data_IF_292107000071
#
_entry.id   IF_292107000071
#
_cell.length_a   1.000
_cell.length_b   1.000
_cell.length_c   1.000
_cell.angle_alpha   90.00
_cell.angle_beta   90.00
_cell.angle_gamma   90.00
#
_symmetry.space_group_name_H-M   'P 1'
#
loop_
_entity.id
_entity.type
_entity.pdbx_description
1 polymer ?
#
# COMPACT_ATOMS: atom_id res chain seq x y z
N UNK A 1 16.51 -3.86 1.50
CA UNK A 1 17.62 -2.74 1.72
C UNK A 1 18.40 -3.63 3.55
N UNK A 2 19.65 -3.53 3.06
CA UNK A 2 20.12 -4.12 4.79
C UNK A 2 20.09 -2.46 5.90
N UNK A 3 19.78 -2.22 6.76
CA UNK A 3 19.89 -1.53 7.58
C UNK A 3 20.77 -1.96 9.47
N UNK A 4 21.85 -1.46 9.21
CA UNK A 4 22.46 -2.03 10.55
C UNK A 4 23.20 -1.09 11.16
N UNK A 5 22.86 -0.81 12.79
CA UNK A 5 23.45 -0.12 13.64
C UNK A 5 24.45 -0.15 14.03
N UNK A 6 25.33 0.92 14.19
CA UNK A 6 26.84 1.24 14.65
C UNK A 6 26.75 1.28 15.39
N UNK A 7 27.92 0.61 16.33
CA UNK A 7 28.32 1.47 17.78
C UNK A 7 30.37 1.43 18.15
N UNK A 8 30.33 2.59 17.93
CA UNK A 8 32.26 2.39 17.69
C UNK A 8 32.72 1.44 16.47
N UNK A 9 31.74 1.91 15.23
CA UNK A 9 32.70 1.44 13.80
C UNK A 9 32.09 -0.13 13.98
N UNK A 10 31.74 -0.40 14.80
CA UNK A 10 31.25 -2.22 14.68
C UNK A 10 29.60 -2.44 14.73
N UNK A 11 29.54 -3.14 13.66
CA UNK A 11 28.02 -3.86 13.23
C UNK A 11 27.31 -4.35 14.39
N UNK A 12 26.31 -3.92 15.04
CA UNK A 12 25.70 -4.35 16.09
C UNK A 12 24.52 -5.54 16.40
N UNK A 13 23.69 -5.31 15.54
CA UNK A 13 22.65 -5.68 14.76
C UNK A 13 22.16 -5.45 13.41
N UNK A 14 21.69 -6.60 12.52
CA UNK A 14 20.79 -5.99 11.34
C UNK A 14 19.78 -6.39 11.46
N UNK A 15 18.83 -6.27 10.39
CA UNK A 15 17.91 -6.55 9.75
C UNK A 15 17.42 -6.45 8.29
N UNK A 16 16.35 -7.10 7.96
CA UNK A 16 16.23 -6.73 6.65
C UNK A 16 14.33 -6.11 6.66
N UNK A 17 15.19 -4.71 5.50
CA UNK A 17 13.67 -3.85 5.71
C UNK A 17 13.31 -3.55 4.45
N UNK A 18 12.00 -3.35 4.08
CA UNK A 18 11.41 -3.47 2.90
C UNK A 18 10.79 -2.29 2.73
N UNK A 19 10.93 -0.91 2.01
CA UNK A 19 10.36 -0.05 1.17
C UNK A 19 9.17 -0.54 0.22
N UNK A 20 8.00 -0.25 0.39
CA UNK A 20 7.19 -0.24 -0.67
C UNK A 20 6.75 1.24 -1.23
N UNK A 21 6.35 1.30 -2.19
CA UNK A 21 5.46 2.72 -3.02
C UNK A 21 4.50 2.24 -3.53
N UNK A 22 3.43 2.59 -2.88
CA UNK A 22 1.85 1.92 -3.21
C UNK A 22 1.47 2.88 -5.08
N UNK A 23 2.09 3.81 -4.97
CA UNK A 23 2.26 5.01 -6.28
C UNK A 23 2.25 3.56 -7.49
N UNK A 24 2.97 3.09 -7.21
CA UNK A 24 3.76 2.17 -9.05
C UNK A 24 2.20 1.89 -9.44
N UNK A 25 1.53 1.48 -8.27
CA UNK A 25 0.40 0.40 -9.20
C UNK A 25 -0.69 1.35 -9.80
N UNK A 26 -1.07 1.16 -10.85
CA UNK A 26 -1.40 1.84 -11.83
C UNK A 26 -3.04 1.41 -12.02
N UNK A 27 -3.54 0.95 -11.18
CA UNK A 27 -4.71 -0.17 -11.48
C UNK A 27 -5.14 -0.25 -10.46
N UNK A 28 -6.58 -0.54 -9.84
CA UNK A 28 -7.43 -0.70 -8.74
C UNK A 28 -6.71 -2.36 -8.69
N UNK A 29 -7.28 -3.37 -9.46
CA UNK A 29 -6.92 -4.62 -8.90
C UNK A 29 -5.45 -4.87 -8.69
N UNK A 30 -4.38 -4.45 -9.09
CA UNK A 30 -3.14 -4.62 -8.68
C UNK A 30 -2.92 -3.87 -7.33
N UNK A 31 -3.36 -2.70 -7.43
CA UNK A 31 -3.24 -1.85 -5.85
C UNK A 31 -3.28 -2.84 -4.45
N UNK A 32 -4.77 -3.36 -5.06
CA UNK A 32 -5.75 -4.06 -3.96
C UNK A 32 -5.21 -5.26 -3.56
N UNK A 33 -4.02 -6.15 -4.38
CA UNK A 33 -3.73 -7.18 -4.25
C UNK A 33 -1.95 -7.15 -4.13
N UNK A 34 -1.36 -6.00 -3.54
CA UNK A 34 -0.22 -5.65 -2.96
C UNK A 34 -0.24 -6.71 -1.92
N UNK A 35 1.24 -7.26 -1.54
CA UNK A 35 1.43 -7.35 -0.03
C UNK A 35 1.26 -6.94 0.63
N UNK A 36 1.61 -5.10 0.61
CA UNK A 36 1.21 -4.26 1.69
C UNK A 36 0.32 -3.57 1.65
N UNK A 37 -0.15 -2.66 2.46
CA UNK A 37 -1.35 -2.30 2.69
C UNK A 37 -1.58 -0.83 2.09
N UNK A 38 -2.04 -1.31 1.05
CA UNK A 38 -2.37 0.40 0.15
C UNK A 38 -3.65 -0.11 -0.22
N UNK A 39 -4.18 1.55 -0.73
CA UNK A 39 -5.89 1.56 -1.08
C UNK A 39 -6.01 2.24 -1.73
N UNK A 40 -6.59 2.09 -2.96
CA UNK A 40 -7.44 2.46 -4.45
C UNK A 40 -8.41 3.81 -4.02
N UNK A 41 -7.77 4.83 -4.58
CA UNK A 41 -8.93 6.23 -4.10
C UNK A 41 -9.93 5.85 -6.02
N UNK A 42 -10.96 5.43 -6.00
CA UNK A 42 -11.85 5.20 -7.19
C UNK A 42 -12.02 6.33 -8.06
N UNK A 43 -12.21 7.51 -7.55
CA UNK A 43 -12.30 8.69 -8.16
C UNK A 43 -11.14 9.48 -8.48
N UNK A 44 -9.88 9.37 -7.91
CA UNK A 44 -8.38 10.28 -8.40
C UNK A 44 -8.05 8.78 -9.06
N UNK A 45 -8.40 7.78 -9.07
CA UNK A 45 -7.34 6.61 -9.92
C UNK A 45 -5.83 6.71 -9.40
N UNK A 46 -5.87 6.28 -8.00
CA UNK A 46 -4.63 6.12 -7.95
C UNK A 46 -4.59 5.46 -6.83
N UNK A 47 -3.52 4.51 -6.71
CA UNK A 47 -3.34 4.06 -5.10
C UNK A 47 -1.78 4.47 -4.32
N UNK A 48 -2.64 4.17 -3.16
CA UNK A 48 -1.76 4.86 -2.13
C UNK A 48 -1.50 4.31 -0.82
N UNK A 49 -0.98 4.35 0.08
CA UNK A 49 -0.62 4.19 1.41
C UNK A 49 -1.61 5.39 2.54
N UNK A 50 -1.74 6.39 1.83
CA UNK A 50 -1.42 7.61 2.83
C UNK A 50 -3.15 8.14 2.12
N UNK A 51 -4.36 7.54 2.26
CA UNK A 51 -5.29 8.10 1.90
C UNK A 51 -5.89 9.70 2.21
N UNK A 52 -5.49 10.04 3.71
CA UNK A 52 -6.01 11.01 4.10
C UNK A 52 -5.74 12.50 3.61
N UNK A 53 -4.71 12.23 3.03
CA UNK A 53 -3.79 13.23 1.95
C UNK A 53 -3.99 13.54 0.47
N UNK A 54 -4.45 11.81 0.38
CA UNK A 54 -4.41 11.63 -1.42
C UNK A 54 -6.39 11.74 -1.67
N UNK A 55 -6.77 10.58 -0.85
CA UNK A 55 -7.68 10.80 -1.80
C UNK A 55 -9.21 11.63 -1.78
N UNK A 56 -9.20 12.50 -0.52
CA UNK A 56 -10.17 13.42 -0.13
C UNK A 56 -11.38 13.41 -0.48
N UNK A 57 -11.99 12.09 0.15
CA UNK A 57 -13.35 11.88 0.71
C UNK A 57 -14.18 11.05 -0.73
N UNK A 58 -13.04 10.14 -1.36
CA UNK A 58 -13.25 9.27 -2.04
C UNK A 58 -13.40 7.94 -1.39
N UNK A 59 -14.25 6.73 -2.47
CA UNK A 59 -14.61 5.98 -2.50
C UNK A 59 -13.40 5.01 -2.18
N UNK A 60 -13.00 4.78 -1.24
CA UNK A 60 -12.28 3.32 -1.03
C UNK A 60 -12.22 2.17 -1.27
N UNK A 61 -11.03 1.51 -1.78
CA UNK A 61 -10.75 0.25 -1.91
C UNK A 61 -9.73 -0.41 -1.33
N UNK A 62 -9.36 -1.01 -0.15
CA UNK A 62 -8.68 -1.40 0.42
C UNK A 62 -7.56 -2.51 -0.21
N UNK A 63 -6.45 -2.65 -0.12
CA UNK A 63 -5.46 -3.84 -0.62
C UNK A 63 -6.25 -5.27 0.74
N UNK A 64 -5.83 -6.28 -0.05
CA UNK A 64 -6.55 -7.45 0.91
C UNK A 64 -5.47 -7.29 2.29
N UNK A 65 -4.55 -7.28 2.22
CA UNK A 65 -3.73 -7.08 3.42
C UNK A 65 -4.18 -5.46 4.78
N UNK A 66 -4.90 -4.64 4.61
CA UNK A 66 -5.67 -3.97 4.77
C UNK A 66 -6.30 -4.31 5.99
N UNK A 67 -5.90 -4.15 7.42
CA UNK A 67 -6.51 -4.45 8.45
C UNK A 67 -8.25 -4.93 8.44
N UNK A 68 -8.91 -3.81 9.08
CA UNK A 68 -10.23 -3.94 8.89
C UNK A 68 -10.57 -2.72 7.94
N UNK A 69 -11.24 -3.87 6.99
CA UNK A 69 -12.29 -3.35 5.97
C UNK A 69 -13.68 -4.10 5.45
N UNK A 70 -14.28 -3.20 5.26
CA UNK A 70 -15.66 -3.91 4.71
C UNK A 70 -15.55 -3.82 2.78
N UNK A 71 -14.12 -3.77 2.20
CA UNK A 71 -14.71 -3.40 1.23
C UNK A 71 -13.08 -4.41 0.64
N UNK A 72 -12.46 -4.86 1.07
CA UNK A 72 -10.75 -5.61 0.75
C UNK A 72 -11.02 -6.21 -0.73
N UNK A 73 -9.81 -5.83 -1.38
CA UNK A 73 -9.34 -6.90 -2.42
C UNK A 73 -10.04 -6.47 -3.83
N UNK A 74 -9.89 -6.63 -5.10
CA UNK A 74 -10.07 -6.71 -6.61
C UNK A 74 -11.19 -7.17 -7.24
N UNK A 75 -12.31 -7.63 -5.71
CA UNK A 75 -13.57 -7.53 -6.23
C UNK A 75 -14.48 -6.44 -6.40
N UNK A 76 -14.21 -5.56 -5.19
CA UNK A 76 -14.61 -4.77 -5.25
C UNK A 76 -14.09 -3.19 -6.04
N UNK A 77 -13.35 -3.72 -7.13
CA UNK A 77 -12.73 -2.48 -7.84
C UNK A 77 -14.18 -2.73 -8.95
N UNK A 78 -14.06 -0.82 -9.86
CA UNK A 78 -14.41 -0.85 -11.20
C UNK A 78 -14.65 -1.87 -11.98
N UNK A 79 -15.76 -2.35 -12.67
CA UNK A 79 -15.17 -2.93 -13.59
C UNK A 79 -16.42 -2.68 -15.08
N UNK A 80 -16.50 -3.18 -16.16
CA UNK A 80 -17.39 -2.79 -16.95
C UNK A 80 -17.75 -4.35 -17.77
N UNK A 81 -19.20 -4.24 -17.36
CA UNK A 81 -19.93 -5.37 -17.61
C UNK A 81 -20.13 -5.49 -19.10
#
# INVERSE_FOLDING_TARGET
MKLFVLMNEKELVHETVTFFDCGIHTSCSVCTLSQYSCTWCVKQHLCTENTDQHCNTDVLITGINSGISTTPGPEYCPKIE
#
